data_IF_096483603345
#
_entry.id   IF_096483603345
#
_cell.length_a   1.000
_cell.length_b   1.000
_cell.length_c   1.000
_cell.angle_alpha   90.00
_cell.angle_beta   90.00
_cell.angle_gamma   90.00
#
_symmetry.space_group_name_H-M   'P 1'
#
loop_
_entity.id
_entity.type
_entity.pdbx_description
1 polymer ?
#
# COMPACT_ATOMS: atom_id res chain seq x y z
N UNK A 1 0.39 25.44 5.75
CA UNK A 1 1.43 24.94 4.97
C UNK A 1 1.21 25.82 3.51
N UNK A 2 2.15 25.87 2.28
CA UNK A 2 1.34 26.04 1.39
C UNK A 2 1.20 24.94 0.46
N UNK A 3 0.46 25.37 -1.02
CA UNK A 3 -0.28 24.32 -1.29
C UNK A 3 1.13 23.37 -2.36
N UNK A 4 2.43 23.40 -2.44
CA UNK A 4 3.84 22.96 -2.72
C UNK A 4 3.98 22.50 -1.96
N UNK A 5 3.98 22.44 -0.50
CA UNK A 5 4.05 21.72 0.45
C UNK A 5 2.84 20.65 0.84
N UNK A 6 2.18 20.68 0.69
CA UNK A 6 0.71 19.61 0.66
C UNK A 6 1.27 19.01 -0.10
N UNK A 7 1.21 18.96 -1.61
CA UNK A 7 1.58 18.07 -2.98
C UNK A 7 2.59 17.47 -2.94
N UNK A 8 3.45 17.50 -1.68
CA UNK A 8 4.79 16.78 -1.61
C UNK A 8 4.12 15.61 -0.49
N UNK A 9 3.71 16.08 0.42
CA UNK A 9 2.99 15.33 1.72
C UNK A 9 1.51 14.69 1.42
N UNK A 10 0.87 14.61 -0.25
CA UNK A 10 0.07 14.26 -0.47
C UNK A 10 0.03 12.64 -0.67
N UNK A 11 0.77 11.87 -0.54
CA UNK A 11 1.15 10.51 -0.78
C UNK A 11 0.63 9.61 0.88
N UNK A 12 2.01 10.62 1.54
CA UNK A 12 1.82 10.27 3.12
C UNK A 12 0.04 10.74 3.24
N UNK A 13 -0.18 11.51 3.65
CA UNK A 13 -1.58 11.57 3.78
C UNK A 13 -2.51 10.84 3.73
N UNK A 14 -2.38 10.33 2.35
CA UNK A 14 -3.51 9.26 1.53
C UNK A 14 -3.37 7.99 2.07
N UNK A 15 -2.28 7.53 2.32
CA UNK A 15 -1.27 6.13 2.83
C UNK A 15 -1.85 6.31 4.32
N UNK A 16 -1.93 7.21 5.28
CA UNK A 16 -2.05 7.87 6.62
C UNK A 16 -0.82 7.48 7.13
N UNK A 17 0.72 7.49 6.92
CA UNK A 17 1.81 7.29 7.33
C UNK A 17 2.53 8.81 7.36
N UNK A 18 1.96 9.43 8.06
CA UNK A 18 2.09 10.64 9.03
C UNK A 18 2.14 10.86 9.91
N UNK A 19 2.93 11.74 10.78
CA UNK A 19 2.94 12.26 12.37
C UNK A 19 1.51 13.03 12.17
N UNK A 20 0.93 13.50 13.59
CA UNK A 20 -0.11 13.90 13.99
C UNK A 20 0.19 15.37 14.43
N UNK A 21 1.49 15.73 14.29
CA UNK A 21 1.31 17.33 13.99
C UNK A 21 1.00 17.86 12.41
N UNK A 22 2.17 17.03 11.80
CA UNK A 22 1.86 17.09 10.39
C UNK A 22 0.65 16.90 9.87
N UNK A 23 -0.25 16.41 10.84
CA UNK A 23 -1.79 15.98 9.82
C UNK A 23 -2.39 17.04 9.84
N UNK A 24 -2.56 17.55 11.07
CA UNK A 24 -3.27 18.82 11.66
C UNK A 24 -3.03 19.59 10.74
N UNK A 25 -1.80 20.13 10.39
CA UNK A 25 -1.34 21.23 9.77
C UNK A 25 -2.00 20.86 8.14
N UNK A 26 -2.05 19.96 7.69
CA UNK A 26 -2.52 19.27 6.48
C UNK A 26 -4.22 19.63 6.62
N UNK A 27 -4.87 19.11 7.39
CA UNK A 27 -5.96 19.07 7.74
C UNK A 27 -6.79 20.64 7.58
N UNK A 28 -6.07 21.40 8.57
CA UNK A 28 -6.11 22.78 8.52
C UNK A 28 -6.31 23.53 7.26
N UNK A 29 -4.92 22.99 6.61
CA UNK A 29 -4.61 23.54 5.15
C UNK A 29 -5.75 22.90 3.43
N UNK A 30 -6.43 22.06 3.90
CA UNK A 30 -7.85 21.38 2.83
C UNK A 30 -8.85 21.88 3.27
N UNK A 31 -9.00 22.20 4.70
CA UNK A 31 -10.43 23.33 4.90
C UNK A 31 -10.65 24.67 3.92
N UNK A 32 -9.36 25.35 4.24
CA UNK A 32 -9.25 26.68 3.42
C UNK A 32 -9.04 26.64 1.96
N UNK A 33 -7.84 25.39 1.34
CA UNK A 33 -8.00 25.62 -0.13
C UNK A 33 -8.55 24.84 -0.58
N UNK A 34 -9.47 25.27 -1.50
CA UNK A 34 -10.39 24.22 -2.32
C UNK A 34 -9.62 23.73 -3.15
N UNK A 35 -8.58 24.09 -3.75
CA UNK A 35 -7.52 23.56 -5.18
C UNK A 35 -7.39 22.29 -4.33
N UNK A 36 -6.55 22.48 -3.16
CA UNK A 36 -6.06 21.34 -2.40
C UNK A 36 -6.82 20.20 -2.10
N UNK A 37 -7.79 20.48 -1.65
CA UNK A 37 -9.30 19.69 -1.10
C UNK A 37 -9.59 18.67 -2.74
N UNK A 38 -9.79 19.13 -3.74
CA UNK A 38 -10.25 18.84 -4.90
C UNK A 38 -9.32 17.79 -5.52
N UNK A 39 -7.96 18.10 -5.25
CA UNK A 39 -6.96 17.40 -5.33
C UNK A 39 -6.81 16.08 -4.46
N UNK A 40 -6.76 16.15 -3.37
CA UNK A 40 -7.19 15.46 -2.48
C UNK A 40 -7.71 14.16 -2.57
N UNK A 41 -9.11 15.16 -2.44
CA UNK A 41 -10.54 13.79 -2.79
C UNK A 41 -10.56 13.31 -4.10
N UNK A 42 -9.96 13.99 -5.04
CA UNK A 42 -10.24 13.19 -6.81
C UNK A 42 -9.17 12.19 -6.40
N UNK A 43 -7.98 12.24 -6.12
CA UNK A 43 -6.88 10.99 -5.70
C UNK A 43 -7.37 10.36 -4.85
N UNK A 44 -7.87 10.51 -3.81
CA UNK A 44 -8.66 9.48 -2.90
C UNK A 44 -9.79 8.77 -3.77
N UNK A 45 -10.56 9.05 -4.37
CA UNK A 45 -11.74 8.40 -5.35
C UNK A 45 -10.89 7.43 -6.05
N UNK A 46 -10.12 8.26 -6.82
CA UNK A 46 -9.22 7.32 -7.37
C UNK A 46 -8.58 5.75 -6.85
N UNK A 47 -7.97 6.32 -5.90
CA UNK A 47 -7.24 5.11 -5.16
C UNK A 47 -8.28 4.03 -4.83
N UNK A 48 -9.71 4.94 -4.34
CA UNK A 48 -11.14 3.94 -4.25
C UNK A 48 -11.36 3.27 -5.32
N UNK A 49 -11.83 4.22 -6.43
CA UNK A 49 -11.93 3.11 -7.87
C UNK A 49 -11.43 1.57 -7.93
N UNK A 50 -9.93 2.17 -8.14
CA UNK A 50 -8.77 1.25 -8.56
C UNK A 50 -9.11 0.03 -7.17
N UNK A 51 -8.92 0.41 -6.42
CA UNK A 51 -8.75 -0.38 -4.79
C UNK A 51 -10.85 -1.59 -5.39
N UNK A 52 -11.83 -1.11 -5.67
CA UNK A 52 -12.77 -1.40 -5.81
C UNK A 52 -13.31 -1.85 -6.91
N UNK A 53 -12.84 -1.50 -7.99
CA UNK A 53 -12.41 -2.46 -9.60
C UNK A 53 -12.17 -3.56 -9.10
N UNK A 54 -12.75 -4.64 -8.26
CA UNK A 54 -12.50 -5.81 -8.88
C UNK A 54 -12.07 -6.82 -8.44
N UNK A 55 -12.17 -8.29 -7.55
CA UNK A 55 -11.17 -9.25 -7.62
C UNK A 55 -10.94 -9.80 -8.70
N UNK A 56 -9.92 -9.17 -9.21
CA UNK A 56 -8.98 -9.78 -10.52
C UNK A 56 -8.85 -11.32 -10.24
N UNK A 57 -9.44 -12.47 -10.79
CA UNK A 57 -9.30 -13.54 -10.69
C UNK A 57 -7.83 -13.98 -11.37
N UNK A 58 -6.76 -14.55 -10.26
CA UNK A 58 -5.28 -14.50 -10.61
C UNK A 58 -5.41 -15.38 -11.92
N UNK A 59 -4.86 -15.14 -12.99
CA UNK A 59 -4.78 -16.24 -14.07
C UNK A 59 -4.39 -17.53 -13.39
N UNK A 60 -4.56 -19.03 -14.06
CA UNK A 60 -4.41 -19.72 -13.44
C UNK A 60 -3.19 -20.43 -13.91
N UNK A 61 -2.41 -19.93 -14.71
CA UNK A 61 -1.08 -19.96 -14.95
C UNK A 61 0.13 -19.41 -13.80
N UNK A 62 -0.09 -18.30 -13.79
CA UNK A 62 0.28 -17.58 -12.27
C UNK A 62 0.25 -17.82 -10.99
N UNK A 63 -1.48 -18.70 -10.83
CA UNK A 63 -1.60 -18.71 -9.71
C UNK A 63 -0.64 -20.36 -9.59
N UNK A 64 -0.61 -21.21 -10.41
CA UNK A 64 -0.01 -22.19 -10.51
C UNK A 64 1.48 -22.10 -10.37
N UNK A 65 2.47 -21.19 -10.91
CA UNK A 65 3.70 -20.44 -10.23
C UNK A 65 3.71 -20.17 -9.22
N UNK A 66 2.80 -19.15 -8.84
CA UNK A 66 3.15 -18.78 -7.49
C UNK A 66 2.88 -19.96 -6.07
N UNK A 67 1.87 -21.03 -6.21
CA UNK A 67 1.75 -21.79 -5.38
C UNK A 67 2.83 -23.17 -5.60
N UNK A 68 3.82 -23.27 -6.99
CA UNK A 68 4.80 -24.07 -6.70
C UNK A 68 6.25 -23.64 -6.25
N UNK A 69 6.29 -21.99 -6.40
CA UNK A 69 7.35 -21.74 -5.94
C UNK A 69 7.20 -20.81 -4.75
N UNK A 70 6.09 -20.95 -4.08
CA UNK A 70 5.62 -21.40 -2.30
C UNK A 70 6.43 -22.46 -1.97
N UNK A 71 5.29 -23.33 -2.25
CA UNK A 71 6.00 -24.97 -1.83
C UNK A 71 7.22 -25.07 -1.83
N UNK A 72 7.95 -24.78 -3.12
CA UNK A 72 9.52 -25.17 -2.95
C UNK A 72 10.18 -24.58 -1.68
N UNK A 73 9.73 -23.42 -1.91
CA UNK A 73 10.54 -22.64 -0.79
C UNK A 73 10.41 -22.77 0.83
N UNK A 74 9.16 -23.33 0.85
CA UNK A 74 9.17 -23.65 2.28
C UNK A 74 9.62 -24.75 2.69
N UNK A 75 9.33 -26.10 1.57
CA UNK A 75 10.59 -27.02 1.57
C UNK A 75 11.71 -27.04 1.26
N UNK A 76 12.58 -26.43 1.00
CA UNK A 76 13.83 -25.64 0.88
C UNK A 76 14.17 -25.14 2.69
N UNK A 77 13.12 -24.48 2.90
CA UNK A 77 13.39 -24.22 4.43
C UNK A 77 13.46 -25.04 5.36
N UNK A 78 12.65 -26.33 5.45
CA UNK A 78 12.65 -27.58 5.67
C UNK A 78 13.91 -27.99 5.74
N UNK A 79 14.24 -28.37 4.25
CA UNK A 79 15.59 -29.25 4.33
C UNK A 79 16.96 -28.62 4.97
N UNK A 80 16.96 -26.92 5.28
CA UNK A 80 17.60 -26.84 5.89
C UNK A 80 17.83 -26.46 7.38
N UNK A 81 16.86 -26.83 7.57
CA UNK A 81 15.97 -27.22 9.50
C UNK A 81 16.31 -28.60 10.17
N UNK A 82 16.25 -29.35 9.16
CA UNK A 82 16.77 -30.98 9.48
C UNK A 82 18.03 -31.75 9.39
N UNK A 83 19.37 -30.90 9.13
CA UNK A 83 20.26 -31.63 9.46
C UNK A 83 20.93 -31.05 10.84
N UNK A 84 20.71 -31.93 12.05
CA UNK A 84 21.16 -31.36 13.25
C UNK A 84 20.42 -32.88 14.27
N UNK A 85 20.39 -34.04 13.60
CA UNK A 85 20.30 -35.47 14.89
C UNK A 85 20.25 -36.59 14.18
N UNK A 86 20.83 -37.39 14.05
CA UNK A 86 20.66 -38.48 15.25
C UNK A 86 22.17 -38.76 15.44
N UNK A 87 21.82 -39.61 16.58
CA UNK A 87 22.70 -40.66 17.44
C UNK A 87 23.85 -39.84 18.10
#
# INVERSE_FOLDING_TARGET
MKCADFLHELTDYLDGVMDAGTKAELEEHLAWCHNCYVVADTTKKTIEIYRDSKLYELPENLRTRLRTAIVAKCQSRKKSGSEGAPS
#
